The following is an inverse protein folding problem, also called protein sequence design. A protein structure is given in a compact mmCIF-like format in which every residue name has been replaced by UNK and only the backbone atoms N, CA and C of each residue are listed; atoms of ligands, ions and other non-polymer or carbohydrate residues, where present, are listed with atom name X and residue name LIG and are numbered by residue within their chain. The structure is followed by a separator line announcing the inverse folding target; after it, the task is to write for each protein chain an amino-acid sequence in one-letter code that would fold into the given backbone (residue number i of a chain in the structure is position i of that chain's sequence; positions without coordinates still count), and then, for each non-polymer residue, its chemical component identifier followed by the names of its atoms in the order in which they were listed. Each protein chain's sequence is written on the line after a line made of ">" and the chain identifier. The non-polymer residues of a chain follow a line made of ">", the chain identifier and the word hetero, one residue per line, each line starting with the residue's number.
data_IF_992798573417
#
_entry.id   IF_992798573417
#
_cell.length_a   1.000
_cell.length_b   1.000
_cell.length_c   1.000
_cell.angle_alpha   90.00
_cell.angle_beta   90.00
_cell.angle_gamma   90.00
#
_symmetry.space_group_name_H-M   'P 1'
#
loop_
_entity.id
_entity.type
_entity.pdbx_description
1 polymer ?
#
# COMPACT_ATOMS: atom_id res chain seq x y z
N UNK A 1 40.04 -26.46 54.95
CA UNK A 1 39.85 -26.41 53.79
C UNK A 1 38.63 -25.83 52.98
N UNK A 2 38.25 -24.94 53.60
CA UNK A 2 36.92 -24.50 52.36
C UNK A 2 37.78 -23.75 51.18
N UNK A 3 37.36 -24.63 49.98
CA UNK A 3 37.49 -24.27 48.94
C UNK A 3 36.87 -22.80 48.67
N UNK A 4 37.63 -22.12 47.70
CA UNK A 4 37.44 -20.71 47.84
C UNK A 4 36.66 -20.83 46.01
N UNK A 5 34.86 -20.92 46.06
CA UNK A 5 34.71 -20.58 45.23
C UNK A 5 34.89 -19.37 44.59
N UNK A 6 35.89 -19.35 43.39
CA UNK A 6 36.03 -18.08 42.43
C UNK A 6 35.04 -17.72 41.54
N UNK A 7 34.30 -16.07 42.55
CA UNK A 7 33.41 -15.24 42.29
C UNK A 7 34.06 -14.96 40.88
N UNK A 8 32.76 -15.57 39.84
CA UNK A 8 33.11 -14.38 38.56
C UNK A 8 33.01 -13.32 38.93
N UNK A 9 34.13 -12.25 38.12
CA UNK A 9 34.23 -10.93 38.88
C UNK A 9 32.51 -10.12 38.51
N UNK A 10 32.25 -9.51 39.12
CA UNK A 10 30.91 -8.59 38.94
C UNK A 10 30.39 -8.18 37.70
N UNK A 11 31.44 -7.52 37.29
CA UNK A 11 31.57 -7.50 35.78
C UNK A 11 31.63 -7.87 34.83
N UNK A 12 31.95 -9.41 34.61
CA UNK A 12 32.22 -10.53 33.43
C UNK A 12 30.56 -10.48 33.77
N UNK A 13 29.59 -10.69 34.75
CA UNK A 13 28.26 -11.22 34.67
C UNK A 13 27.27 -10.13 34.09
N UNK A 14 27.72 -8.93 33.88
CA UNK A 14 27.08 -7.69 33.83
C UNK A 14 26.81 -7.75 32.43
N UNK A 15 27.89 -8.04 31.50
CA UNK A 15 28.11 -8.18 30.36
C UNK A 15 27.58 -9.07 29.70
N UNK A 16 27.59 -10.55 30.34
CA UNK A 16 26.83 -11.60 29.68
C UNK A 16 25.66 -11.39 29.65
N UNK A 17 24.95 -10.74 30.98
CA UNK A 17 23.37 -10.45 31.02
C UNK A 17 23.14 -9.49 30.06
N UNK A 18 24.09 -8.36 29.45
CA UNK A 18 23.46 -7.37 28.83
C UNK A 18 23.71 -7.87 27.38
N UNK A 19 24.45 -8.68 26.89
CA UNK A 19 24.81 -9.26 25.78
C UNK A 19 23.48 -10.01 25.56
N UNK A 20 22.96 -11.47 26.15
CA UNK A 20 21.74 -11.51 26.43
C UNK A 20 20.57 -11.07 26.41
N UNK A 21 20.52 -10.12 26.78
CA UNK A 21 19.04 -9.19 26.51
C UNK A 21 19.08 -8.31 25.88
N UNK A 22 20.87 -8.36 24.73
CA UNK A 22 20.51 -7.64 23.68
C UNK A 22 19.95 -8.56 22.43
N UNK A 23 20.47 -9.99 23.08
CA UNK A 23 19.92 -10.76 21.69
C UNK A 23 18.73 -11.07 21.99
N UNK A 24 18.06 -11.30 22.79
CA UNK A 24 16.65 -10.95 22.86
C UNK A 24 15.97 -10.06 22.12
N UNK A 25 16.12 -8.97 22.80
CA UNK A 25 15.61 -7.46 21.90
C UNK A 25 15.95 -7.36 20.67
N UNK A 26 16.74 -7.89 19.80
CA UNK A 26 16.93 -8.19 18.52
C UNK A 26 16.21 -9.20 17.92
N UNK A 27 15.71 -10.17 18.35
CA UNK A 27 14.71 -11.04 18.30
C UNK A 27 13.45 -10.82 18.23
N UNK A 28 13.25 -10.36 19.50
CA UNK A 28 11.66 -9.67 19.31
C UNK A 28 11.53 -8.48 18.70
N UNK A 29 12.58 -7.69 18.70
CA UNK A 29 11.95 -6.23 17.30
C UNK A 29 12.14 -6.94 16.27
N UNK A 30 12.83 -8.40 15.49
CA UNK A 30 12.61 -8.88 14.38
C UNK A 30 11.42 -9.05 14.12
N UNK A 31 10.98 -10.03 14.95
CA UNK A 31 9.51 -10.48 14.99
C UNK A 31 8.22 -9.44 15.12
N UNK A 32 8.60 -8.41 15.63
CA UNK A 32 7.69 -7.79 16.14
C UNK A 32 7.70 -6.86 14.84
N UNK A 33 8.71 -5.89 14.37
CA UNK A 33 8.65 -5.06 12.99
C UNK A 33 8.23 -5.65 11.46
N UNK A 34 8.90 -7.12 12.14
CA UNK A 34 8.30 -8.37 10.69
C UNK A 34 6.65 -8.29 10.99
N UNK A 35 6.20 -8.47 11.69
CA UNK A 35 4.61 -8.86 12.10
C UNK A 35 3.95 -7.26 11.46
N UNK A 36 4.43 -6.01 12.15
CA UNK A 36 3.59 -4.64 11.90
C UNK A 36 4.00 -4.39 9.85
N UNK A 37 4.97 -4.42 10.04
CA UNK A 37 4.86 -4.37 8.04
C UNK A 37 4.26 -5.50 7.40
N UNK A 38 4.24 -6.65 7.80
CA UNK A 38 3.03 -7.14 7.13
C UNK A 38 1.84 -6.94 7.03
N UNK A 39 1.56 -6.29 8.15
CA UNK A 39 -0.39 -6.01 8.58
C UNK A 39 -0.28 -5.04 7.97
N UNK A 40 0.63 -3.98 8.04
CA UNK A 40 0.56 -2.50 7.52
C UNK A 40 0.10 -2.79 5.77
N UNK A 41 1.51 -3.33 5.04
CA UNK A 41 1.22 -3.88 4.06
C UNK A 41 0.51 -4.08 3.15
N UNK A 42 -0.60 -5.69 4.13
CA UNK A 42 -2.05 -6.48 3.45
C UNK A 42 -2.62 -5.21 3.54
N UNK A 43 -2.84 -3.78 4.63
CA UNK A 43 -4.40 -3.55 4.95
C UNK A 43 -3.75 -2.71 3.88
N UNK A 44 -2.75 -1.93 3.50
CA UNK A 44 -2.28 -0.78 2.29
C UNK A 44 -2.71 -1.46 1.00
N UNK A 45 -2.34 -2.94 0.86
CA UNK A 45 -2.49 -3.32 -0.58
C UNK A 45 -4.19 -3.59 -0.68
N UNK A 46 -4.76 -4.14 0.43
CA UNK A 46 -6.44 -4.31 0.19
C UNK A 46 -7.06 -3.23 0.08
N UNK A 47 -6.35 -2.03 0.59
CA UNK A 47 -7.21 -0.31 0.38
C UNK A 47 -7.19 -0.53 -0.84
N UNK A 48 -6.00 -0.68 -1.22
CA UNK A 48 -5.74 -0.23 -2.95
C UNK A 48 -6.54 -0.98 -3.80
N UNK A 49 -6.55 -2.38 -3.57
CA UNK A 49 -7.16 -3.02 -5.09
C UNK A 49 -9.27 -2.99 -4.75
N UNK A 50 -9.08 -2.76 -3.17
CA UNK A 50 -11.15 -2.32 -3.41
C UNK A 50 -11.08 -0.93 -3.94
N UNK A 51 -10.17 -0.33 -3.83
CA UNK A 51 -10.45 1.37 -4.25
C UNK A 51 -10.29 1.07 -6.31
N UNK A 52 -9.28 0.24 -6.60
CA UNK A 52 -9.56 0.04 -8.03
C UNK A 52 -10.56 -0.80 -8.52
N UNK A 53 -11.27 -1.89 -7.85
CA UNK A 53 -12.64 -2.26 -7.78
C UNK A 53 -13.75 -1.61 -7.77
N UNK A 54 -13.52 -0.38 -6.92
CA UNK A 54 -14.70 0.39 -7.10
C UNK A 54 -14.44 1.26 -8.53
N UNK A 55 -13.40 1.99 -8.46
CA UNK A 55 -13.01 3.11 -9.87
C UNK A 55 -13.69 1.99 -10.82
N UNK A 56 -13.08 0.76 -11.10
CA UNK A 56 -13.51 0.01 -12.78
C UNK A 56 -14.58 0.26 -12.80
N UNK A 57 -15.70 -0.38 -11.53
CA UNK A 57 -17.30 -0.33 -12.02
C UNK A 57 -17.67 0.74 -12.27
N UNK A 58 -17.07 1.82 -11.26
CA UNK A 58 -17.24 3.29 -11.61
C UNK A 58 -17.24 4.16 -13.28
N UNK A 59 -15.98 3.42 -13.63
CA UNK A 59 -15.50 4.05 -15.12
C UNK A 59 -16.69 2.68 -16.36
N UNK A 60 -16.69 1.65 -15.67
CA UNK A 60 -17.67 1.05 -16.86
C UNK A 60 -18.85 1.22 -16.56
N UNK A 61 -19.81 1.99 -15.75
CA UNK A 61 -20.85 3.03 -15.99
C UNK A 61 -20.93 4.36 -16.05
N UNK A 62 -20.22 4.77 -16.00
CA UNK A 62 -20.13 6.10 -16.74
C UNK A 62 -19.53 6.10 -17.78
N UNK A 63 -18.86 4.77 -18.20
CA UNK A 63 -18.85 4.87 -19.71
C UNK A 63 -19.78 4.09 -20.83
N UNK A 64 -20.75 3.50 -20.53
CA UNK A 64 -22.16 2.85 -20.37
C UNK A 64 -23.53 3.96 -20.83
N UNK A 65 -22.83 4.78 -19.34
CA UNK A 65 -24.49 5.83 -19.62
C UNK A 65 -23.59 7.06 -20.29
N UNK A 66 -22.33 7.34 -20.81
CA UNK A 66 -22.15 8.19 -22.10
C UNK A 66 -22.90 7.82 -23.24
N UNK A 67 -22.69 6.11 -23.49
CA UNK A 67 -23.20 5.62 -24.86
C UNK A 67 -24.52 5.80 -24.57
N UNK A 68 -25.49 5.35 -23.83
CA UNK A 68 -26.63 5.47 -23.81
C UNK A 68 -27.25 6.71 -24.06
N UNK A 69 -26.64 7.96 -23.67
CA UNK A 69 -27.00 9.29 -23.78
C UNK A 69 -26.59 9.67 -25.26
N UNK A 70 -25.42 8.84 -26.05
CA UNK A 70 -25.11 9.27 -27.39
C UNK A 70 -26.02 8.66 -27.99
N UNK A 71 -26.34 7.80 -27.79
CA UNK A 71 -27.58 6.75 -28.37
C UNK A 71 -29.10 7.07 -28.24
N UNK A 72 -29.68 8.00 -27.17
CA UNK A 72 -30.46 8.69 -27.17
C UNK A 72 -30.19 10.28 -28.02
N UNK A 73 -29.74 10.32 -28.08
CA UNK A 73 -29.44 12.15 -28.84
C UNK A 73 -29.70 11.43 -30.33
N UNK A 74 -28.94 10.20 -30.80
CA UNK A 74 -28.99 9.75 -32.04
C UNK A 74 -30.91 9.46 -32.10
N UNK A 75 -31.17 8.62 -31.73
CA UNK A 75 -32.55 8.95 -31.26
C UNK A 75 -33.18 9.84 -31.87
N UNK A 76 -33.49 10.73 -30.67
CA UNK A 76 -34.15 12.07 -30.50
C UNK A 76 -33.49 13.20 -32.43
N UNK A 77 -32.48 12.94 -32.95
CA UNK A 77 -32.30 13.31 -33.96
C UNK A 77 -32.65 13.19 -35.03
N UNK A 78 -32.61 11.04 -35.62
CA UNK A 78 -33.59 10.52 -36.34
C UNK A 78 -35.41 10.72 -36.25
N UNK A 79 -35.87 11.27 -35.22
CA UNK A 79 -37.10 11.50 -35.31
C UNK A 79 -37.56 12.95 -35.35
N UNK A 80 -36.70 13.92 -35.20
CA UNK A 80 -36.41 14.94 -35.60
C UNK A 80 -36.47 15.39 -37.38
N UNK A 81 -35.88 14.51 -37.43
CA UNK A 81 -35.24 14.50 -39.42
C UNK A 81 -36.65 14.32 -39.65
N UNK A 82 -37.08 13.05 -39.24
CA UNK A 82 -38.35 12.53 -40.02
C UNK A 82 -39.63 13.62 -40.04
N UNK A 83 -39.62 14.45 -38.94
CA UNK A 83 -40.03 14.85 -38.99
C UNK A 83 -40.37 16.87 -39.74
N UNK A 84 -39.19 16.59 -39.85
CA UNK A 84 -38.61 18.01 -41.08
C UNK A 84 -38.90 17.52 -42.10
N UNK A 85 -38.44 16.42 -42.48
CA UNK A 85 -38.75 15.76 -44.02
C UNK A 85 -40.40 16.03 -44.07
N UNK A 86 -40.98 15.94 -43.31
CA UNK A 86 -42.74 15.70 -43.54
C UNK A 86 -42.84 16.88 -43.45
N UNK A 87 -42.50 17.78 -42.69
CA UNK A 87 -42.98 19.29 -42.71
C UNK A 87 -42.85 19.84 -43.94
N UNK A 88 -41.81 19.86 -44.34
CA UNK A 88 -40.95 20.64 -45.54
C UNK A 88 -41.50 19.90 -46.84
N UNK A 89 -42.26 18.76 -47.02
CA UNK A 89 -42.91 18.27 -47.97
C UNK A 89 -44.12 18.62 -48.22
N UNK A 90 -44.87 18.85 -47.13
CA UNK A 90 -46.31 19.53 -46.88
C UNK A 90 -45.87 20.68 -47.37
N UNK A 91 -44.85 21.25 -47.36
CA UNK A 91 -44.86 22.68 -48.05
C UNK A 91 -44.17 22.86 -49.49
N UNK A 92 -44.67 21.76 -50.01
CA UNK A 92 -44.06 21.35 -51.58
C UNK A 92 -42.55 21.30 -51.62
N UNK A 93 -41.63 21.19 -51.21
CA UNK A 93 -40.48 20.74 -50.84
C UNK A 93 -40.64 19.65 -51.61
N UNK A 94 -39.31 19.10 -52.53
CA UNK A 94 -39.00 17.91 -52.97
C UNK A 94 -37.90 17.09 -52.30
N UNK A 95 -38.26 15.91 -51.79
CA UNK A 95 -37.20 14.93 -51.29
C UNK A 95 -35.84 14.87 -51.65
N UNK A 96 -35.06 15.81 -51.15
CA UNK A 96 -33.67 15.88 -52.30
C UNK A 96 -32.09 15.81 -51.14
N UNK A 97 -31.47 15.55 -51.31
CA UNK A 97 -29.86 15.62 -50.93
C UNK A 97 -29.71 17.19 -50.38
N UNK A 98 -30.57 18.39 -50.52
CA UNK A 98 -30.08 19.67 -50.74
C UNK A 98 -30.94 19.50 -49.12
N UNK A 99 -31.71 19.33 -48.85
CA UNK A 99 -32.78 19.28 -48.02
C UNK A 99 -32.09 18.20 -46.65
N UNK A 100 -31.80 17.01 -46.84
CA UNK A 100 -30.98 16.52 -45.93
C UNK A 100 -30.13 16.47 -45.45
N UNK A 101 -29.12 17.44 -46.57
CA UNK A 101 -27.82 18.30 -46.03
C UNK A 101 -28.71 19.38 -45.09
N UNK A 102 -29.29 20.08 -45.39
CA UNK A 102 -29.56 21.01 -44.23
C UNK A 102 -29.85 20.41 -42.75
N UNK A 103 -30.85 19.56 -42.82
CA UNK A 103 -31.45 18.73 -41.98
C UNK A 103 -30.09 18.44 -41.25
N UNK A 104 -29.27 17.78 -41.44
CA UNK A 104 -27.98 17.49 -40.97
C UNK A 104 -27.03 18.45 -40.29
N UNK A 105 -27.15 19.43 -41.44
CA UNK A 105 -26.49 20.68 -40.77
C UNK A 105 -26.74 20.90 -39.41
N UNK A 106 -28.29 21.39 -39.16
CA UNK A 106 -28.72 21.89 -38.40
C UNK A 106 -29.00 21.23 -37.02
N UNK A 107 -29.05 19.92 -36.85
CA UNK A 107 -28.83 18.64 -35.93
C UNK A 107 -27.49 17.80 -35.71
N UNK A 108 -25.78 18.79 -36.39
CA UNK A 108 -25.11 18.19 -36.38
C UNK A 108 -24.92 16.53 -36.46
N UNK A 109 -25.41 16.37 -37.40
CA UNK A 109 -25.41 14.57 -38.12
C UNK A 109 -24.60 14.52 -39.08
N UNK A 110 -23.46 13.40 -38.85
CA UNK A 110 -22.74 12.95 -39.57
C UNK A 110 -23.24 12.24 -40.94
N UNK A 111 -24.61 12.27 -41.04
CA UNK A 111 -25.14 11.73 -42.33
C UNK A 111 -26.73 11.79 -41.94
N UNK A 112 -27.61 11.41 -42.81
CA UNK A 112 -28.77 10.54 -43.53
C UNK A 112 -28.60 9.51 -44.47
N UNK A 113 -30.04 8.88 -43.97
CA UNK A 113 -30.15 7.39 -45.34
C UNK A 113 -31.83 7.73 -45.54
N UNK A 114 -32.25 8.01 -46.49
CA UNK A 114 -33.62 7.60 -46.26
C UNK A 114 -33.78 5.97 -47.19
N UNK A 115 -34.72 5.42 -46.89
CA UNK A 115 -35.27 4.37 -47.38
C UNK A 115 -36.83 4.30 -47.57
N UNK A 116 -37.01 3.43 -48.61
CA UNK A 116 -38.37 2.96 -48.71
C UNK A 116 -38.61 1.85 -48.12
N UNK A 117 -39.90 0.89 -48.11
CA UNK A 117 -40.13 -0.21 -47.52
C UNK A 117 -39.07 -1.46 -47.53
N UNK A 118 -38.79 -1.56 -48.88
CA UNK A 118 -37.93 -2.40 -49.60
C UNK A 118 -36.43 -2.47 -49.14
N UNK A 119 -36.05 -1.51 -48.54
CA UNK A 119 -35.06 -0.99 -48.24
C UNK A 119 -34.25 -0.64 -49.09
N UNK A 120 -34.23 -0.04 -50.26
CA UNK A 120 -33.83 0.75 -51.38
C UNK A 120 -33.82 2.40 -50.65
N UNK A 121 -32.73 3.01 -51.31
CA UNK A 121 -32.39 4.01 -50.70
C UNK A 121 -32.86 5.43 -51.45
N UNK A 122 -33.87 6.06 -50.94
CA UNK A 122 -34.23 7.13 -51.55
C UNK A 122 -33.76 7.91 -51.76
N UNK A 123 -33.16 8.47 -50.81
CA UNK A 123 -32.09 9.68 -50.97
C UNK A 123 -31.36 10.03 -49.61
N UNK A 124 -29.57 10.08 -49.49
CA UNK A 124 -28.80 10.12 -48.70
C UNK A 124 -27.72 11.41 -48.89
N UNK A 125 -27.39 11.56 -47.52
CA UNK A 125 -26.44 12.82 -47.30
C UNK A 125 -25.20 12.12 -46.22
N UNK A 126 -24.06 12.80 -46.52
CA UNK A 126 -23.15 12.08 -45.63
C UNK A 126 -21.99 13.28 -45.80
N UNK A 127 -21.71 14.08 -44.30
CA UNK A 127 -20.11 14.81 -44.72
C UNK A 127 -19.13 13.62 -45.05
N UNK A 128 -19.19 12.65 -44.61
CA UNK A 128 -18.07 11.70 -44.77
C UNK A 128 -18.27 10.18 -45.46
N UNK A 129 -18.21 10.51 -46.77
CA UNK A 129 -18.72 9.40 -47.54
C UNK A 129 -18.07 8.22 -47.11
N UNK A 130 -17.37 7.98 -46.94
CA UNK A 130 -16.57 6.91 -46.19
C UNK A 130 -16.91 5.54 -45.74
N UNK A 131 -18.05 6.04 -44.65
CA UNK A 131 -18.57 5.50 -43.93
C UNK A 131 -20.22 4.61 -44.49
N UNK A 132 -20.73 5.28 -45.43
CA UNK A 132 -21.48 5.38 -46.57
C UNK A 132 -21.90 3.75 -46.48
N UNK A 133 -20.82 3.17 -47.19
CA UNK A 133 -21.40 1.97 -47.30
C UNK A 133 -21.60 0.65 -46.29
N UNK A 134 -21.15 1.26 -44.55
CA UNK A 134 -21.14 0.57 -43.81
C UNK A 134 -22.56 0.92 -42.73
N UNK A 135 -22.86 2.03 -43.27
CA UNK A 135 -24.21 2.36 -42.65
C UNK A 135 -25.13 1.85 -43.72
N UNK A 136 -25.10 1.75 -45.07
CA UNK A 136 -26.39 0.71 -46.17
C UNK A 136 -26.27 -0.03 -45.19
N UNK A 137 -25.28 -1.06 -45.35
CA UNK A 137 -25.34 -2.77 -44.51
C UNK A 137 -26.02 -2.40 -43.42
N UNK A 138 -25.68 -1.97 -42.64
CA UNK A 138 -26.75 -1.65 -41.34
C UNK A 138 -28.11 -1.41 -41.90
N UNK A 139 -28.28 -0.45 -42.51
CA UNK A 139 -29.82 0.03 -42.79
C UNK A 139 -30.56 -0.76 -43.63
N UNK A 140 -30.24 -1.91 -44.31
CA UNK A 140 -30.81 -2.59 -45.09
C UNK A 140 -30.77 -3.94 -44.33
N UNK A 141 -30.60 -3.74 -42.87
CA UNK A 141 -30.89 -5.47 -42.11
C UNK A 141 -33.11 -4.94 -41.61
N UNK A 142 -33.41 -6.59 -41.80
CA UNK A 142 -34.51 -6.76 -41.16
C UNK A 142 -35.05 -6.03 -40.23
N UNK A 143 -34.38 -6.24 -38.90
CA UNK A 143 -35.04 -5.15 -37.69
C UNK A 143 -34.55 -3.72 -37.97
N UNK A 144 -33.71 -2.86 -39.01
CA UNK A 144 -34.22 -1.52 -39.45
C UNK A 144 -35.35 -1.38 -40.07
N UNK A 145 -35.37 -2.13 -41.24
CA UNK A 145 -36.51 -1.98 -42.12
C UNK A 145 -37.83 -2.72 -41.38
N UNK A 146 -37.65 -3.10 -40.19
CA UNK A 146 -39.41 -3.14 -39.38
C UNK A 146 -39.84 -1.92 -38.43
N UNK A 147 -38.63 -0.70 -38.60
CA UNK A 147 -39.10 0.53 -38.13
C UNK A 147 -39.93 1.00 -39.14
N UNK A 148 -40.13 0.76 -40.52
CA UNK A 148 -41.26 1.16 -41.12
C UNK A 148 -42.58 0.63 -41.24
N UNK A 149 -42.16 0.02 -40.32
CA UNK A 149 -43.98 -1.19 -39.93
C UNK A 149 -44.81 -0.57 -38.64
N UNK A 150 -43.57 -0.08 -37.97
CA UNK A 150 -44.24 0.22 -36.29
C UNK A 150 -43.72 1.80 -36.38
N UNK A 151 -44.73 2.20 -35.73
CA UNK A 151 -44.66 3.71 -35.73
C UNK A 151 -43.86 4.05 -34.53
N UNK A 152 -43.82 3.40 -33.56
CA UNK A 152 -43.51 3.56 -32.32
C UNK A 152 -41.80 2.64 -31.82
N UNK A 153 -41.53 2.14 -32.60
CA UNK A 153 -40.19 1.36 -33.18
C UNK A 153 -39.37 2.24 -33.19
N UNK A 154 -38.35 2.40 -32.57
CA UNK A 154 -37.02 3.48 -33.21
C UNK A 154 -35.61 2.35 -33.17
N UNK A 155 -34.85 1.89 -34.33
CA UNK A 155 -34.03 1.40 -34.04
C UNK A 155 -32.66 2.17 -33.49
N UNK A 156 -32.23 1.73 -32.66
CA UNK A 156 -30.73 2.24 -32.30
C UNK A 156 -29.36 1.49 -32.17
N UNK A 157 -27.85 1.95 -32.23
CA UNK A 157 -27.26 0.84 -32.60
C UNK A 157 -25.65 1.50 -32.33
N UNK A 158 -24.39 1.46 -31.32
CA UNK A 158 -23.22 1.38 -31.80
C UNK A 158 -22.40 1.00 -32.46
N UNK A 159 -21.23 1.35 -33.34
CA UNK A 159 -20.88 0.57 -34.62
C UNK A 159 -19.41 1.15 -34.21
N UNK A 160 -18.59 0.01 -33.39
CA UNK A 160 -17.39 0.13 -32.87
C UNK A 160 -16.19 0.05 -34.22
N UNK A 161 -15.44 0.89 -34.12
CA UNK A 161 -14.13 0.78 -35.36
C UNK A 161 -12.59 0.15 -34.17
N UNK A 162 -12.09 -0.44 -35.28
CA UNK A 162 -10.84 -1.38 -34.51
C UNK A 162 -9.65 0.15 -34.15
N UNK A 163 -9.85 1.25 -34.54
CA UNK A 163 -9.19 2.62 -34.17
C UNK A 163 -9.52 3.21 -33.24
N UNK A 164 -10.82 2.60 -32.65
CA UNK A 164 -11.35 3.29 -31.46
C UNK A 164 -12.62 4.58 -31.67
N UNK A 165 -12.45 4.87 -33.00
CA UNK A 165 -14.07 5.41 -33.41
C UNK A 165 -14.57 4.64 -33.14
N UNK A 166 -15.76 5.79 -33.12
CA UNK A 166 -17.54 4.40 -33.26
C UNK A 166 -18.65 5.34 -33.91
N UNK A 167 -19.42 4.81 -34.38
CA UNK A 167 -20.98 5.20 -34.84
C UNK A 167 -22.11 4.87 -34.60
N UNK A 168 -22.56 6.10 -33.62
CA UNK A 168 -23.85 6.16 -33.20
C UNK A 168 -25.13 5.76 -34.27
N UNK A 169 -25.91 5.26 -34.79
CA UNK A 169 -26.71 4.96 -35.62
C UNK A 169 -28.36 5.01 -34.74
N UNK A 170 -29.23 5.54 -35.70
CA UNK A 170 -30.55 5.29 -35.02
C UNK A 170 -31.50 5.08 -36.90
N UNK A 171 -32.18 4.67 -36.24
CA UNK A 171 -33.66 4.56 -38.18
C UNK A 171 -34.83 4.56 -36.69
N UNK A 172 -35.87 5.33 -37.33
CA UNK A 172 -37.34 5.46 -37.24
C UNK A 172 -38.46 5.36 -38.76
N UNK A 173 -39.40 5.33 -38.47
CA UNK A 173 -39.89 5.19 -39.89
C UNK A 173 -39.88 6.56 -40.14
N UNK A 174 -40.45 6.77 -41.63
CA UNK A 174 -40.46 8.24 -42.22
C UNK A 174 -41.83 8.71 -41.60
N UNK A 175 -42.33 10.11 -41.80
CA UNK A 175 -43.51 10.58 -41.53
C UNK A 175 -44.22 10.95 -42.86
N UNK A 176 -43.68 11.26 -43.62
CA UNK A 176 -43.88 11.69 -44.80
C UNK A 176 -44.35 10.60 -45.95
N UNK A 177 -43.64 9.57 -46.45
CA UNK A 177 -43.84 8.46 -46.87
C UNK A 177 -43.99 7.27 -46.04
N UNK A 178 -44.54 5.68 -46.29
CA UNK A 178 -43.49 4.67 -45.76
C UNK A 178 -42.27 4.36 -45.92
N UNK A 179 -42.02 3.97 -45.40
CA UNK A 179 -40.03 3.87 -45.19
C UNK A 179 -39.53 3.63 -43.78
N UNK A 180 -38.03 4.30 -44.12
CA UNK A 180 -37.48 4.12 -42.65
C UNK A 180 -35.84 5.61 -43.13
N UNK A 181 -36.12 6.16 -41.86
CA UNK A 181 -34.89 7.43 -41.78
C UNK A 181 -34.23 6.93 -40.73
N UNK A 182 -32.50 7.17 -41.32
CA UNK A 182 -31.33 6.39 -40.70
C UNK A 182 -30.60 7.69 -40.42
N UNK A 183 -30.16 8.07 -39.25
CA UNK A 183 -29.34 8.65 -38.88
C UNK A 183 -28.22 8.67 -38.53
N UNK A 184 -27.23 9.17 -38.61
CA UNK A 184 -25.87 8.88 -37.56
C UNK A 184 -24.77 9.99 -37.05
N UNK A 185 -24.37 9.80 -36.06
CA UNK A 185 -22.75 10.43 -35.59
C UNK A 185 -21.82 9.70 -35.87
N UNK A 186 -20.71 9.99 -36.17
CA UNK A 186 -19.44 9.60 -36.14
C UNK A 186 -18.29 10.28 -35.23
N UNK A 187 -17.94 9.65 -34.22
CA UNK A 187 -17.14 10.01 -33.26
C UNK A 187 -15.70 9.27 -33.55
N UNK A 188 -14.79 10.57 -34.20
CA UNK A 188 -13.45 10.00 -34.29
C UNK A 188 -12.52 9.36 -32.90
N UNK A 189 -11.16 8.57 -33.31
CA UNK A 189 -10.80 8.08 -32.10
C UNK A 189 -10.14 8.43 -30.99
N UNK A 190 -9.48 9.91 -31.89
CA UNK A 190 -8.79 10.53 -30.92
C UNK A 190 -9.93 11.57 -30.02
N UNK A 191 -10.85 11.78 -30.79
CA UNK A 191 -12.17 12.09 -29.54
C UNK A 191 -12.92 11.28 -28.87
N UNK A 192 -13.13 9.80 -28.92
CA UNK A 192 -13.42 8.93 -28.13
C UNK A 192 -12.33 9.28 -26.69
N UNK A 193 -11.01 8.57 -27.46
CA UNK A 193 -10.32 8.84 -26.22
C UNK A 193 -10.48 9.72 -25.82
N UNK A 194 -10.74 11.16 -25.47
CA UNK A 194 -10.69 11.89 -24.59
C UNK A 194 -11.82 12.33 -23.71
N UNK A 195 -12.73 11.69 -24.35
CA UNK A 195 -13.81 10.70 -23.28
C UNK A 195 -14.48 10.00 -22.88
N UNK A 196 -13.65 8.54 -23.19
CA UNK A 196 -13.62 7.14 -22.61
C UNK A 196 -12.59 6.87 -21.26
N UNK A 197 -13.33 7.20 -20.15
CA UNK A 197 -12.38 6.46 -19.09
C UNK A 197 -11.73 5.13 -19.20
N UNK A 198 -10.40 5.31 -19.12
CA UNK A 198 -9.48 4.43 -19.38
C UNK A 198 -9.27 3.26 -18.02
N UNK A 199 -9.50 2.23 -17.72
CA UNK A 199 -9.03 1.24 -16.11
C UNK A 199 -7.55 1.39 -16.34
N UNK A 200 -6.64 1.70 -17.57
CA UNK A 200 -5.48 1.95 -17.27
C UNK A 200 -5.24 3.40 -16.88
N UNK A 201 -6.14 4.82 -16.57
CA UNK A 201 -5.52 5.88 -16.40
C UNK A 201 -5.52 5.67 -14.51
N UNK A 202 -6.45 4.79 -14.31
CA UNK A 202 -6.54 4.37 -12.98
C UNK A 202 -4.98 3.81 -12.26
N UNK A 203 -4.40 3.11 -12.83
CA UNK A 203 -2.79 2.93 -12.81
C UNK A 203 -1.86 4.18 -12.68
N UNK A 204 -1.98 4.63 -12.86
CA UNK A 204 -0.41 5.51 -13.66
C UNK A 204 -0.20 5.84 -12.52
N UNK A 205 -0.68 6.06 -11.17
CA UNK A 205 -0.16 6.86 -10.35
C UNK A 205 -0.08 5.61 -9.24
N UNK A 206 0.32 4.57 -9.26
CA UNK A 206 0.98 3.14 -8.33
C UNK A 206 2.30 2.81 -9.43
N UNK A 207 3.47 2.70 -8.26
CA UNK A 207 4.91 2.47 -8.86
C UNK A 207 4.97 0.43 -8.06
N UNK A 208 5.71 0.35 -9.27
CA UNK A 208 5.82 -1.11 -9.21
C UNK A 208 6.90 -1.41 -7.73
N UNK A 209 8.21 -0.40 -7.45
CA UNK A 209 9.20 -0.52 -6.73
C UNK A 209 8.46 0.06 -5.39
N UNK A 210 7.06 0.60 -5.14
CA UNK A 210 7.00 0.65 -3.78
C UNK A 210 5.49 -0.25 -3.60
N UNK A 211 4.38 0.51 -4.64
CA UNK A 211 3.11 -0.10 -4.05
C UNK A 211 2.94 -1.89 -4.55
N UNK A 212 3.62 -2.49 -5.38
CA UNK A 212 3.62 -3.81 -6.03
C UNK A 212 3.37 -3.64 -7.24
N UNK A 213 3.31 -5.35 -7.90
CA UNK A 213 2.37 -4.94 -9.26
C UNK A 213 0.96 -5.03 -8.74
N UNK A 214 -0.29 -4.11 -10.01
CA UNK A 214 -1.25 -4.47 -10.02
C UNK A 214 -1.72 -4.36 -11.23
N UNK A 215 -2.47 -4.78 -11.07
CA UNK A 215 -3.07 -6.03 -12.50
C UNK A 215 -4.74 -6.17 -12.76
N UNK A 216 -5.19 -5.37 -13.47
CA UNK A 216 -6.80 -5.42 -14.17
C UNK A 216 -7.01 -6.68 -15.11
N UNK A 217 -7.58 -7.53 -15.20
CA UNK A 217 -7.86 -8.82 -16.38
C UNK A 217 -9.54 -8.89 -16.53
N UNK A 218 -9.36 -9.15 -17.83
CA UNK A 218 -11.41 -9.36 -18.20
C UNK A 218 -11.03 -10.23 -19.50
N UNK A 219 -11.83 -10.87 -19.56
CA UNK A 219 -12.32 -11.91 -20.05
C UNK A 219 -10.76 -13.09 -20.86
N UNK A 220 -9.82 -12.99 -19.58
CA UNK A 220 -9.12 -14.01 -19.69
C UNK A 220 -7.63 -13.23 -19.99
N UNK A 221 -7.75 -11.54 -20.46
CA UNK A 221 -6.53 -10.35 -20.95
C UNK A 221 -6.44 -9.74 -19.75
N UNK A 222 -5.03 -9.50 -19.94
CA UNK A 222 -4.69 -8.61 -18.91
C UNK A 222 -5.02 -7.32 -19.44
N UNK A 223 -5.63 -6.77 -18.96
CA UNK A 223 -6.45 -4.95 -19.56
C UNK A 223 -5.76 -4.04 -19.20
N UNK A 224 -5.28 -3.70 -17.91
CA UNK A 224 -4.49 -2.61 -17.42
C UNK A 224 -3.45 -3.42 -15.72
N UNK A 225 -2.41 -2.74 -15.91
CA UNK A 225 -1.76 -2.44 -15.17
C UNK A 225 -0.39 -1.55 -14.94
N UNK A 226 0.00 -1.39 -13.79
CA UNK A 226 1.02 -0.49 -13.48
C UNK A 226 2.21 -1.31 -13.82
N UNK A 227 1.89 -1.97 -14.44
CA UNK A 227 3.70 -2.58 -15.08
C UNK A 227 2.80 -2.86 -16.28
N UNK A 228 3.28 -1.93 -17.35
CA UNK A 228 2.98 -2.06 -18.71
C UNK A 228 3.51 -2.63 -19.49
N UNK A 229 4.22 -3.79 -19.70
CA UNK A 229 4.81 -4.55 -20.43
C UNK A 229 3.76 -6.25 -20.50
N UNK A 230 3.03 -5.97 -19.08
CA UNK A 230 2.28 -6.91 -19.19
C UNK A 230 0.38 -6.93 -19.98
N UNK A 231 0.18 -5.42 -20.02
CA UNK A 231 -1.06 -5.28 -20.70
C UNK A 231 -0.67 -5.95 -22.27
N UNK A 232 -2.35 -6.75 -22.53
CA UNK A 232 -2.41 -7.19 -23.58
C UNK A 232 -2.48 -8.83 -23.75
N UNK A 233 -1.30 -9.26 -22.41
CA UNK A 233 -1.24 -10.64 -21.85
C UNK A 233 -2.62 -11.41 -21.64
N UNK A 234 -2.24 -12.47 -21.81
CA UNK A 234 -3.66 -13.53 -21.32
C UNK A 234 -2.52 -14.30 -19.97
N UNK A 235 -4.35 -14.34 -18.99
CA UNK A 235 -3.86 -14.49 -17.84
C UNK A 235 -3.86 -15.79 -17.26
N UNK A 236 -3.69 -16.67 -18.37
CA UNK A 236 -2.94 -18.30 -18.38
C UNK A 236 -1.71 -18.02 -18.29
N UNK A 237 -0.78 -17.11 -19.04
CA UNK A 237 0.45 -17.06 -18.91
C UNK A 237 0.88 -16.70 -18.10
N UNK A 238 0.34 -16.17 -17.16
CA UNK A 238 1.26 -15.31 -15.90
C UNK A 238 1.08 -16.04 -14.55
N UNK A 239 2.57 -16.58 -14.04
CA UNK A 239 2.36 -17.40 -13.05
C UNK A 239 1.61 -16.77 -11.14
N UNK A 240 2.22 -15.09 -11.59
CA UNK A 240 1.04 -15.04 -10.58
C UNK A 240 0.14 -14.54 -10.14
N UNK A 241 -1.13 -14.47 -11.75
CA UNK A 241 -2.37 -14.71 -11.58
C UNK A 241 -2.68 -16.01 -11.53
N UNK A 242 -2.29 -16.94 -12.11
CA UNK A 242 -2.48 -18.55 -11.40
C UNK A 242 -2.33 -18.93 -10.27
N UNK A 243 -1.36 -18.53 -9.75
CA UNK A 243 -1.60 -18.84 -8.16
C UNK A 243 -2.09 -18.17 -7.21
N UNK A 244 -2.94 -17.07 -7.79
CA UNK A 244 -3.50 -16.44 -6.77
C UNK A 244 -5.01 -16.73 -7.56
N UNK A 245 -5.53 -17.03 -8.34
CA UNK A 245 -6.85 -17.71 -8.79
C UNK A 245 -8.07 -18.14 -8.04
N UNK A 246 -7.24 -18.95 -7.40
CA UNK A 246 -7.61 -20.03 -6.55
C UNK A 246 -7.83 -19.45 -5.12
N UNK A 247 -7.35 -18.21 -4.48
CA UNK A 247 -7.56 -17.78 -3.39
C UNK A 247 -8.14 -16.42 -3.56
N UNK A 248 -9.22 -16.33 -4.80
CA UNK A 248 -10.40 -15.64 -4.52
C UNK A 248 -10.95 -14.81 -3.19
N UNK A 249 -11.07 -13.31 -3.63
CA UNK A 249 -11.84 -12.82 -2.56
C UNK A 249 -11.51 -13.14 -0.99
N UNK A 250 -9.93 -13.50 -0.89
CA UNK A 250 -9.69 -13.29 0.56
C UNK A 250 -9.36 -12.12 1.32
N UNK A 251 -9.52 -12.30 2.19
CA UNK A 251 -9.65 -10.52 3.20
C UNK A 251 -7.76 -10.20 3.95
N UNK A 252 -6.75 -11.67 3.29
CA UNK A 252 -5.81 -11.71 3.11
C UNK A 252 -4.65 -11.75 2.74
N UNK A 253 -3.71 -11.15 2.61
CA UNK A 253 -2.54 -11.31 1.86
C UNK A 253 -2.02 -12.84 1.43
N UNK A 254 -1.97 -13.83 0.43
CA UNK A 254 -1.55 -14.94 0.46
C UNK A 254 0.12 -15.16 0.19
N UNK A 255 0.73 -15.67 0.78
CA UNK A 255 2.56 -15.96 0.31
C UNK A 255 2.19 -16.74 -0.93
N UNK A 256 3.16 -16.39 -2.20
CA UNK A 256 3.29 -16.82 -3.56
C UNK A 256 4.71 -16.92 -3.45
N UNK A 257 5.25 -17.68 -4.45
CA UNK A 257 6.85 -17.44 -4.93
C UNK A 257 6.49 -17.13 -6.85
N UNK A 258 6.75 -16.05 -7.04
CA UNK A 258 7.38 -15.67 -8.34
C UNK A 258 8.82 -15.62 -8.98
N UNK A 259 8.62 -16.69 -10.27
CA UNK A 259 9.96 -16.73 -10.50
C UNK A 259 10.93 -16.58 -9.44
N UNK A 260 11.15 -17.47 -8.64
CA UNK A 260 12.14 -17.48 -7.07
C UNK A 260 11.67 -16.49 -6.21
N UNK A 261 11.41 -15.35 -7.09
CA UNK A 261 11.33 -14.36 -5.37
C UNK A 261 10.41 -14.55 -4.54
N UNK A 262 10.15 -14.64 -3.40
CA UNK A 262 8.95 -14.73 -2.20
C UNK A 262 8.17 -13.33 -2.51
N UNK A 263 6.95 -13.52 -2.73
CA UNK A 263 5.68 -12.47 -2.48
C UNK A 263 4.31 -12.88 -1.32
N UNK A 264 3.73 -11.71 -1.44
CA UNK A 264 2.39 -11.34 -0.61
C UNK A 264 1.54 -11.23 -1.71
N UNK A 265 0.82 -11.62 -1.90
CA UNK A 265 -0.61 -10.78 -2.97
C UNK A 265 -1.84 -10.99 -2.71
N UNK A 266 -3.30 -10.78 -2.95
CA UNK A 266 -4.40 -10.39 -3.26
C UNK A 266 -5.67 -10.27 -4.04
N UNK A 267 -6.25 -11.13 -4.34
CA UNK A 267 -7.33 -11.25 -5.92
C UNK A 267 -8.61 -10.75 -5.30
N UNK A 268 -9.06 -10.22 -5.84
CA UNK A 268 -11.14 -9.54 -5.57
C UNK A 268 -11.50 -9.52 -6.98
N UNK A 269 -13.07 -9.84 -7.15
CA UNK A 269 -13.82 -9.95 -8.06
C UNK A 269 -14.40 -9.18 -8.26
N UNK A 270 -15.07 -8.27 -9.19
CA UNK A 270 -15.67 -7.36 -9.43
C UNK A 270 -16.58 -7.75 -10.95
N UNK A 271 -17.51 -8.35 -10.85
CA UNK A 271 -18.09 -9.02 -12.10
C UNK A 271 -17.21 -9.22 -12.80
N UNK A 272 -16.95 -8.83 -14.13
CA UNK A 272 -16.21 -8.97 -15.29
C UNK A 272 -14.94 -8.98 -15.05
N UNK A 273 -14.67 -8.29 -14.29
CA UNK A 273 -13.11 -7.65 -13.63
C UNK A 273 -12.49 -8.60 -12.92
N UNK A 274 -10.67 -9.07 -13.00
CA UNK A 274 -10.36 -9.50 -11.77
C UNK A 274 -9.29 -8.58 -11.78
N UNK A 275 -9.30 -8.64 -10.26
CA UNK A 275 -7.92 -7.21 -9.86
C UNK A 275 -7.01 -8.27 -8.93
N UNK A 276 -5.69 -8.62 -9.50
CA UNK A 276 -4.72 -9.22 -8.84
C UNK A 276 -3.99 -8.17 -8.48
N UNK A 277 -3.13 -7.89 -7.05
CA UNK A 277 -2.13 -6.92 -6.51
C UNK A 277 -1.38 -8.27 -6.10
N UNK A 278 0.54 -7.97 -6.11
CA UNK A 278 1.15 -8.55 -5.32
C UNK A 278 2.71 -7.93 -4.93
N UNK A 279 2.99 -8.06 -3.65
CA UNK A 279 4.33 -7.63 -3.50
C UNK A 279 5.33 -8.11 -2.89
N UNK A 280 6.52 -7.84 -3.69
CA UNK A 280 8.27 -9.04 -2.79
C UNK A 280 8.21 -9.02 -1.61
N UNK A 281 8.67 -9.39 -0.98
CA UNK A 281 8.76 -9.54 0.61
C UNK A 281 10.34 -8.47 0.73
N UNK A 282 10.86 -7.79 -0.02
CA UNK A 282 11.99 -6.87 -0.42
C UNK A 282 11.06 -5.67 0.04
N UNK A 283 10.20 -5.15 -0.91
CA UNK A 283 9.24 -4.21 -0.25
C UNK A 283 8.45 -3.88 1.02
N UNK A 284 8.19 -5.35 1.56
CA UNK A 284 7.24 -5.16 2.76
C UNK A 284 8.36 -5.21 4.08
N UNK A 285 9.44 -5.46 3.69
CA UNK A 285 10.40 -5.70 4.87
C UNK A 285 11.40 -4.34 4.49
N UNK A 286 11.08 -3.30 4.12
CA UNK A 286 12.30 -2.37 3.21
C UNK A 286 12.63 -1.78 4.71
N UNK A 287 12.20 -1.21 5.65
CA UNK A 287 12.05 -0.73 6.94
C UNK A 287 13.36 -1.37 8.09
N UNK A 288 12.72 -2.91 8.09
CA UNK A 288 12.85 -4.25 9.03
C UNK A 288 14.27 -3.25 9.55
N UNK A 289 15.28 -3.60 8.25
CA UNK A 289 16.67 -3.34 9.25
C UNK A 289 16.79 -2.26 9.86
N UNK A 290 16.27 -0.89 9.19
CA UNK A 290 16.68 0.68 9.38
C UNK A 290 16.06 0.68 11.39
N UNK A 291 14.82 -0.21 11.44
CA UNK A 291 13.95 -0.34 12.40
C UNK A 291 14.54 -1.30 13.55
N UNK A 292 14.83 -2.48 13.44
CA UNK A 292 15.93 -2.67 14.10
C UNK A 292 17.40 -2.41 14.78
N UNK A 293 17.96 -1.88 13.97
CA UNK A 293 19.09 -0.97 14.23
C UNK A 293 19.00 0.28 15.16
N UNK A 294 17.51 0.68 14.23
CA UNK A 294 17.53 2.22 15.55
C UNK A 294 16.88 1.46 17.14
N UNK A 295 16.66 0.19 17.27
CA UNK A 295 16.28 -0.22 18.59
C UNK A 295 17.75 -0.65 19.01
N UNK A 296 18.45 -1.10 18.26
CA UNK A 296 19.42 -1.57 18.89
C UNK A 296 20.43 -0.44 19.70
N UNK A 297 20.21 0.69 18.53
CA UNK A 297 21.41 1.97 18.51
C UNK A 297 21.15 1.94 20.44
N UNK A 298 19.56 2.53 20.51
CA UNK A 298 18.88 2.94 22.11
C UNK A 298 19.33 2.09 22.87
N UNK A 299 19.22 0.85 22.55
CA UNK A 299 19.92 -0.54 23.72
C UNK A 299 21.36 -0.07 24.24
N UNK A 300 21.75 -0.02 23.26
CA UNK A 300 23.47 0.15 23.22
C UNK A 300 23.99 1.57 24.53
N UNK A 301 22.97 2.69 24.09
CA UNK A 301 22.86 3.52 24.76
C UNK A 301 23.02 3.42 26.50
N UNK A 302 20.94 2.80 26.26
CA UNK A 302 21.24 2.91 27.80
C UNK A 302 21.57 2.19 28.56
N UNK A 303 22.68 0.77 27.60
CA UNK A 303 23.54 0.17 28.52
C UNK A 303 24.55 0.75 29.04
N UNK A 304 25.25 1.54 27.92
CA UNK A 304 26.49 2.26 28.48
C UNK A 304 26.25 3.22 29.55
N UNK A 305 25.10 3.90 29.99
CA UNK A 305 24.55 4.88 30.65
C UNK A 305 24.72 3.66 32.11
N UNK A 306 23.45 2.63 32.45
CA UNK A 306 23.89 2.07 33.26
C UNK A 306 25.36 1.29 33.63
N UNK A 307 26.35 1.64 32.67
CA UNK A 307 27.50 1.03 32.97
C UNK A 307 28.02 2.10 33.59
N UNK A 308 27.99 3.58 33.36
CA UNK A 308 28.59 4.72 33.75
C UNK A 308 27.99 4.45 35.02
N UNK A 309 26.39 4.84 35.57
CA UNK A 309 26.11 4.67 36.96
C UNK A 309 26.61 3.27 37.57
N UNK A 310 26.83 2.33 37.51
CA UNK A 310 27.19 1.20 38.02
C UNK A 310 28.57 1.48 38.06
N UNK A 311 29.12 1.80 37.42
CA UNK A 311 31.18 2.56 37.76
C UNK A 311 31.17 3.23 38.78
N UNK A 312 30.24 4.66 38.83
CA UNK A 312 30.61 5.43 39.69
C UNK A 312 29.32 4.83 40.77
N UNK A 313 29.07 4.01 41.55
CA UNK A 313 28.90 3.73 42.34
C UNK A 313 29.90 2.52 42.82
N UNK A 314 30.16 1.67 42.21
CA UNK A 314 31.57 1.10 42.57
C UNK A 314 32.52 1.94 42.76
N UNK A 315 33.04 3.12 42.24
CA UNK A 315 34.07 3.89 42.50
C UNK A 315 33.43 4.82 44.37
N UNK A 316 32.54 5.24 44.62
CA UNK A 316 32.16 5.17 45.85
C UNK A 316 32.07 4.37 46.85
N UNK A 317 31.74 3.13 46.58
CA UNK A 317 31.34 2.33 47.43
C UNK A 317 33.17 2.19 47.97
N UNK A 318 33.73 1.63 46.73
CA UNK A 318 35.36 1.61 47.65
C UNK A 318 35.77 2.88 48.33
N UNK A 319 35.43 3.98 47.89
CA UNK A 319 36.14 5.61 48.91
C UNK A 319 35.40 4.95 49.97
N UNK A 320 34.00 4.69 50.41
CA UNK A 320 33.83 4.17 51.90
C UNK A 320 34.49 3.20 52.33
N UNK A 321 34.36 2.18 51.80
CA UNK A 321 34.95 1.37 52.47
C UNK A 321 36.83 1.61 53.18
N UNK A 322 37.79 2.16 51.62
CA UNK A 322 39.08 2.79 52.19
C UNK A 322 38.74 4.02 53.45
N UNK A 323 37.50 4.97 53.52
CA UNK A 323 37.80 5.79 54.83
C UNK A 323 37.22 4.81 55.96
N UNK A 324 36.60 3.74 56.09
CA UNK A 324 36.17 3.13 57.15
C UNK A 324 37.35 2.79 57.55
N UNK A 325 38.03 1.59 56.66
CA UNK A 325 39.28 1.08 57.38
C UNK A 325 40.38 2.25 58.00
N UNK A 326 40.52 3.72 57.09
CA UNK A 326 41.43 4.43 57.67
C UNK A 326 40.80 4.77 59.43
N UNK A 327 39.85 4.93 59.50
CA UNK A 327 39.16 5.40 60.58
C UNK A 327 39.59 3.94 61.42
N UNK A 328 39.07 3.07 61.47
CA UNK A 328 39.71 1.72 62.23
C UNK A 328 41.26 1.47 62.50
N UNK A 329 42.12 1.54 61.44
CA UNK A 329 42.94 1.23 62.04
C UNK A 329 43.91 2.50 62.65
N UNK A 330 43.22 4.05 62.35
CA UNK A 330 43.43 5.53 63.17
C UNK A 330 42.45 4.51 65.29
N UNK A 331 41.65 4.67 64.70
CA UNK A 331 41.32 3.89 66.05
C UNK A 331 41.68 3.16 67.05
N UNK A 332 42.70 2.00 65.87
CA UNK A 332 43.63 0.92 66.71
C UNK A 332 45.02 1.14 67.13
N UNK A 333 45.49 1.99 66.36
CA UNK A 333 46.59 2.94 66.93
C UNK A 333 46.56 3.95 68.00
N UNK A 334 45.43 4.72 68.28
CA UNK A 334 45.02 5.60 69.97
C UNK A 334 44.90 4.33 70.62
N UNK A 335 44.11 3.10 70.54
CA UNK A 335 43.83 2.30 71.54
C UNK A 335 45.32 1.32 71.80
N UNK A 336 46.10 1.33 71.06
CA UNK A 336 47.41 0.90 71.27
C UNK A 336 48.40 1.66 72.11
N UNK A 337 48.76 3.11 71.25
CA UNK A 337 49.35 3.95 72.24
C UNK A 337 48.80 4.25 73.96
N UNK A 338 47.45 4.56 73.91
CA UNK A 338 46.95 4.17 75.38
C UNK A 338 47.21 2.74 76.00
N UNK A 339 47.07 1.48 75.56
CA UNK A 339 47.52 0.97 76.47
C UNK A 339 49.37 0.84 76.74
N UNK A 340 49.69 1.16 75.51
CA UNK A 340 51.27 1.65 76.24
C UNK A 340 51.46 2.47 76.95
N UNK A 341 51.43 3.44 77.04
CA UNK A 341 50.98 4.73 78.16
C UNK A 341 50.65 4.02 79.62
N UNK A 342 49.61 2.91 79.20
CA UNK A 342 49.15 2.50 80.79
C UNK A 342 50.33 1.35 81.13
N UNK A 343 50.59 0.84 80.48
CA UNK A 343 51.49 -0.29 80.67
C UNK A 343 53.23 0.54 81.34
N UNK A 344 53.31 1.68 80.55
CA UNK A 344 55.08 2.46 81.09
C UNK A 344 54.44 2.74 82.60
N UNK A 345 53.22 3.38 82.97
CA UNK A 345 52.72 3.73 83.39
C UNK A 345 52.79 2.54 85.17
N UNK A 346 52.37 1.48 84.87
CA UNK A 346 52.05 0.48 85.93
C UNK A 346 54.00 -0.08 86.00
N UNK A 347 54.30 0.12 84.45
CA UNK A 347 55.94 -0.13 84.91
C UNK A 347 56.68 0.67 86.14
N UNK A 348 56.10 2.25 86.02
CA UNK A 348 56.62 2.72 86.82
C UNK A 348 56.62 3.19 87.79
N UNK A 349 55.39 2.45 88.30
CA UNK A 349 54.72 2.48 89.57
C UNK A 349 55.14 1.28 89.99
N UNK A 350 55.31 0.36 89.55
CA UNK A 350 55.80 -0.83 90.08
C UNK A 350 57.17 -0.87 90.53
N UNK A 351 58.45 0.27 90.03
CA UNK A 351 59.67 0.24 89.94
C UNK A 351 59.67 1.14 91.24
N UNK A 352 58.93 2.13 91.34
CA UNK A 352 58.80 2.98 92.64
C UNK A 352 58.25 2.41 94.07
N UNK A 353 57.47 1.30 93.68
CA UNK A 353 57.23 0.47 94.70
C UNK A 353 57.97 -0.16 95.19
N UNK A 354 58.37 -1.00 94.49
CA UNK A 354 60.04 -2.01 95.12
C UNK A 354 60.86 -0.90 94.73
N UNK A 355 61.29 -0.12 95.16
CA UNK A 355 62.37 1.02 95.52
C UNK A 355 61.51 1.54 96.98
N UNK A 356 60.66 1.84 97.00
CA UNK A 356 59.87 2.50 98.21
C UNK A 356 59.67 1.36 99.72
N UNK A 357 59.57 -0.12 98.68
CA UNK A 357 59.75 -1.42 99.79
C UNK A 357 61.09 -1.63 100.09
N UNK A 358 62.14 -1.43 99.67
CA UNK A 358 63.27 -2.22 99.26
C UNK A 358 64.42 -1.32 100.50
N UNK A 359 64.08 -0.16 100.25
CA UNK A 359 64.79 1.17 101.60
C UNK A 359 64.03 0.57 102.74
N UNK A 360 62.68 0.70 103.50
CA UNK A 360 62.99 0.34 104.65
C UNK A 360 63.14 -1.23 104.82
N UNK A 361 62.99 -2.70 103.87
CA UNK A 361 63.71 -3.53 104.29
C UNK A 361 64.66 -3.74 104.81
N UNK A 362 66.25 -2.88 104.02
CA UNK A 362 67.57 -3.10 104.12
C UNK A 362 67.80 -1.86 105.20
N UNK A 363 66.75 -1.10 105.20
CA UNK A 363 66.97 -0.12 107.25
C UNK A 363 66.76 -1.42 108.15
N UNK A 364 65.61 -2.13 108.31
CA UNK A 364 65.08 -2.86 109.19
C UNK A 364 66.23 -4.13 109.29
N UNK A 365 66.57 -4.33 107.90
CA UNK A 365 68.01 -5.40 108.28
C UNK A 365 69.05 -4.93 108.53
N UNK A 366 69.32 -3.69 108.50
CA UNK A 366 70.67 -2.76 108.64
C UNK A 366 70.53 -2.97 110.19
N UNK A 367 69.79 -2.82 110.87
CA UNK A 367 69.40 -2.75 112.16
C UNK A 367 69.68 -4.19 113.07
N UNK A 368 69.30 -5.36 112.42
CA UNK A 368 69.20 -6.79 112.69
C UNK A 368 70.86 -7.32 112.45
N UNK A 369 71.26 -6.93 111.93
CA UNK A 369 72.84 -7.06 111.58
C UNK A 369 74.14 -5.98 112.82
N UNK A 370 73.66 -5.41 114.10
CA UNK A 370 74.26 -4.93 114.50
C UNK A 370 74.44 -5.72 116.04
#
# INVERSE_FOLDING_TARGET
>A
MKKNKKSVPTEKKFWIISIAVGICLVVLSVCFFSNADKEKKEANLLDTVNYVKVQCSTYTHYNESSESKSLLRAIEGTRQVSKNIAAEIENEKTLDNQLLKESAEQLWLTGIVVLDTDGTIVCEYSTNESLLPEIKECAEKEIVLDTAIYDEKVYAKRINHNDGAYIDMAACTRKDAPGVVVTYYYTSAEYATNYTLTIQSLLNGYRKDRDGTIIVADEGVIIASNNTGLIGQSTTDYEAIQKLKDHADSRHMMGLTINGVRCHGVMLKQRDHYIYAYVPDSIIFQTLLQNVIMCLFIYLIVVALIWMIYRKLQKNILKIEREKEQKYQKSLLEAAEKADAANRAKTEFLQRMSHDIRTPINGICGMINV
#
